data_IF_512700369197
#
_entry.id   IF_512700369197
#
_cell.length_a   1.000
_cell.length_b   1.000
_cell.length_c   1.000
_cell.angle_alpha   90.00
_cell.angle_beta   90.00
_cell.angle_gamma   90.00
#
_symmetry.space_group_name_H-M   'P 1'
#
loop_
_entity.id
_entity.type
_entity.pdbx_description
1 polymer ?
#
# COMPACT_ATOMS: atom_id res chain seq x y z
N UNK A 1 -10.24 -3.41 9.44
CA UNK A 1 -9.28 -3.14 7.91
C UNK A 1 -7.81 -2.57 8.80
N UNK A 2 -7.37 -1.54 9.06
CA UNK A 2 -6.20 -1.30 9.44
C UNK A 2 -5.25 -2.33 10.20
N UNK A 3 -5.48 -3.72 10.92
CA UNK A 3 -5.13 -4.55 10.96
C UNK A 3 -4.25 -5.39 9.49
N UNK A 4 -5.32 -5.73 8.47
CA UNK A 4 -5.27 -6.40 7.46
C UNK A 4 -3.79 -5.23 6.77
N UNK A 5 -4.08 -4.29 6.60
CA UNK A 5 -3.06 -3.23 5.89
C UNK A 5 -1.61 -3.60 6.46
N UNK A 6 -1.37 -3.27 8.06
CA UNK A 6 -0.15 -3.67 8.88
C UNK A 6 0.29 -5.41 8.64
N UNK A 7 -0.68 -5.99 8.79
CA UNK A 7 -0.11 -7.45 8.51
C UNK A 7 0.08 -7.87 6.76
N UNK A 8 -0.39 -6.87 5.73
CA UNK A 8 -0.06 -7.15 4.36
C UNK A 8 1.22 -7.01 4.20
N UNK A 9 1.56 -5.25 5.06
CA UNK A 9 2.86 -4.89 4.68
C UNK A 9 3.88 -5.29 5.35
N UNK A 10 3.91 -6.08 6.83
CA UNK A 10 4.46 -6.76 7.11
C UNK A 10 5.70 -7.96 6.54
N UNK A 11 4.51 -8.43 5.82
CA UNK A 11 4.67 -9.86 4.97
C UNK A 11 5.61 -9.68 3.77
N UNK A 12 5.83 -8.45 3.68
CA UNK A 12 6.22 -8.39 1.91
C UNK A 12 7.80 -8.66 1.71
N UNK A 13 7.35 -10.04 0.56
CA UNK A 13 8.30 -11.04 0.38
C UNK A 13 9.57 -10.04 -0.15
N UNK A 14 10.56 -9.06 0.50
CA UNK A 14 11.15 -8.63 -0.33
C UNK A 14 12.22 -9.19 -0.75
N UNK A 15 13.20 -10.10 0.13
CA UNK A 15 14.30 -10.90 -0.25
C UNK A 15 13.77 -12.09 -1.19
N UNK A 16 12.75 -12.82 -1.62
CA UNK A 16 12.55 -13.57 -2.04
C UNK A 16 12.95 -13.49 -3.85
N UNK A 17 13.62 -14.39 -4.73
CA UNK A 17 13.55 -14.34 -6.00
C UNK A 17 12.62 -15.05 -6.22
N UNK A 18 11.38 -15.39 -5.86
CA UNK A 18 10.41 -16.16 -6.65
C UNK A 18 9.42 -14.99 -6.80
N UNK A 19 9.00 -14.78 -8.70
CA UNK A 19 8.22 -13.96 -9.17
C UNK A 19 6.40 -13.95 -8.53
N UNK A 20 6.09 -15.09 -8.79
CA UNK A 20 5.03 -15.56 -8.49
C UNK A 20 4.34 -15.47 -7.06
N UNK A 21 5.44 -15.43 -5.45
CA UNK A 21 5.33 -14.67 -4.46
C UNK A 21 5.02 -13.26 -4.59
N UNK A 22 5.82 -12.71 -5.36
CA UNK A 22 5.88 -11.07 -4.98
C UNK A 22 4.84 -10.90 -5.43
N UNK A 23 4.29 -11.74 -6.73
CA UNK A 23 3.11 -10.87 -7.25
C UNK A 23 1.49 -11.28 -6.30
N UNK A 24 1.64 -12.14 -5.82
CA UNK A 24 0.70 -12.50 -4.79
C UNK A 24 0.74 -11.80 -3.95
N UNK A 25 1.90 -11.48 -3.23
CA UNK A 25 1.66 -10.48 -2.17
C UNK A 25 1.87 -8.65 -2.85
N UNK A 26 1.55 -8.61 -3.92
CA UNK A 26 1.27 -7.39 -4.12
C UNK A 26 -0.65 -7.37 -4.34
N UNK A 27 -0.72 -8.47 -4.81
CA UNK A 27 -2.31 -8.56 -5.20
C UNK A 27 -3.01 -8.62 -3.65
N UNK A 28 -2.42 -9.04 -2.42
CA UNK A 28 -2.50 -9.04 -1.61
C UNK A 28 -3.12 -7.47 -0.72
N UNK A 29 -1.67 -6.91 -1.10
CA UNK A 29 -1.42 -5.77 -0.37
C UNK A 29 -2.62 -4.28 -1.16
N UNK A 30 -2.62 -4.87 -2.67
CA UNK A 30 -3.89 -3.75 -3.56
C UNK A 30 -4.84 -4.40 -2.84
N UNK A 31 -5.52 -5.33 -3.25
CA UNK A 31 -6.78 -5.25 -2.32
C UNK A 31 -7.20 -4.86 -1.10
N UNK A 32 -6.17 -4.93 -0.40
CA UNK A 32 -6.18 -4.16 1.16
C UNK A 32 -6.75 -3.03 0.82
N UNK A 33 -5.75 -2.23 0.25
CA UNK A 33 -6.14 -0.77 -0.16
C UNK A 33 -7.51 -0.22 -1.01
N UNK A 34 -7.89 -0.84 -1.98
CA UNK A 34 -8.78 -0.84 -2.79
C UNK A 34 -10.09 -0.86 -1.75
N UNK A 35 -10.00 -1.74 -0.89
CA UNK A 35 -11.06 -1.97 -0.25
C UNK A 35 -11.13 -0.97 1.40
N UNK A 36 -10.36 -0.25 1.20
CA UNK A 36 -10.10 0.72 2.26
C UNK A 36 -11.40 1.57 2.18
N UNK A 37 -12.12 2.36 2.91
CA UNK A 37 -12.68 3.38 3.05
C UNK A 37 -11.67 4.81 2.98
N UNK A 38 -12.31 5.86 1.86
CA UNK A 38 -11.58 6.66 2.14
C UNK A 38 -10.89 7.56 2.92
N UNK A 39 -12.05 7.89 4.38
CA UNK A 39 -12.23 8.33 5.50
C UNK A 39 -10.62 7.66 6.57
N UNK A 40 -10.78 6.27 6.22
CA UNK A 40 -9.82 5.93 7.04
C UNK A 40 -8.04 5.57 7.01
N UNK A 41 -8.04 6.15 5.22
CA UNK A 41 -6.42 6.13 5.07
C UNK A 41 -5.50 6.80 5.60
N UNK A 42 -5.89 7.95 6.03
CA UNK A 42 -4.72 8.85 6.46
C UNK A 42 -4.71 8.56 8.08
N UNK A 43 -5.67 7.88 8.79
CA UNK A 43 -5.18 7.07 10.34
C UNK A 43 -4.34 5.66 10.15
N UNK A 44 -4.24 5.49 8.52
CA UNK A 44 -3.77 3.53 8.49
C UNK A 44 -2.08 4.61 8.19
N UNK A 45 -2.04 5.63 7.37
CA UNK A 45 -0.52 6.29 7.09
C UNK A 45 0.30 6.58 7.71
N UNK A 46 -0.45 7.53 9.01
CA UNK A 46 -0.13 7.78 9.90
C UNK A 46 0.25 6.80 11.09
N UNK A 47 -0.22 5.81 10.91
CA UNK A 47 0.43 4.47 11.47
C UNK A 47 1.79 3.93 10.94
N UNK A 48 2.39 4.74 10.48
CA UNK A 48 3.55 3.44 9.91
C UNK A 48 4.92 4.81 10.46
N UNK A 49 6.04 3.59 10.32
CA UNK A 49 6.91 4.47 10.77
C UNK A 49 7.64 4.66 9.03
N UNK A 50 9.23 5.54 9.15
CA UNK A 50 9.64 5.82 7.58
C UNK A 50 9.79 4.70 6.86
N UNK A 51 9.87 3.20 7.12
CA UNK A 51 10.01 1.98 6.15
C UNK A 51 9.12 1.72 5.75
N UNK A 52 7.71 1.38 6.67
CA UNK A 52 6.50 1.25 6.34
C UNK A 52 6.07 2.37 5.34
N UNK A 53 6.13 3.66 5.15
CA UNK A 53 6.06 4.65 4.44
C UNK A 53 6.90 4.01 2.69
N UNK A 54 7.92 3.86 2.93
CA UNK A 54 8.57 3.63 1.82
C UNK A 54 7.88 2.57 1.12
N UNK A 55 7.84 1.92 1.77
CA UNK A 55 6.94 0.19 1.07
C UNK A 55 5.96 0.65 0.93
N UNK A 56 5.35 1.29 1.49
CA UNK A 56 3.71 1.62 1.18
C UNK A 56 3.75 2.51 -0.22
N UNK A 57 4.46 3.04 -0.92
CA UNK A 57 4.88 4.14 -1.89
C UNK A 57 5.18 2.92 -2.95
N UNK A 58 6.05 2.04 -2.66
CA UNK A 58 6.69 0.87 -3.99
C UNK A 58 5.19 0.38 -4.26
N UNK A 59 4.27 -0.55 -3.65
CA UNK A 59 3.14 -0.54 -3.57
C UNK A 59 2.22 -0.17 -4.24
N UNK A 60 1.89 1.55 -4.21
CA UNK A 60 1.35 2.46 -4.58
C UNK A 60 1.69 1.99 -6.37
N UNK A 61 3.07 2.13 -6.50
CA UNK A 61 3.57 3.02 -8.05
C UNK A 61 3.41 1.13 -8.62
N UNK A 62 3.58 0.35 -7.85
CA UNK A 62 3.35 -1.03 -8.17
C UNK A 62 1.63 -1.27 -8.87
N UNK A 63 0.89 -0.87 -8.14
CA UNK A 63 -0.55 -0.79 -8.57
C UNK A 63 -1.08 -0.21 -9.75
N UNK A 64 -0.06 1.17 -10.20
CA UNK A 64 -0.35 1.99 -11.55
C UNK A 64 0.28 1.05 -12.35
N UNK A 65 1.38 0.41 -12.59
CA UNK A 65 1.72 -0.83 -13.32
C UNK A 65 0.76 -2.11 -13.72
N UNK A 66 -0.56 -2.03 -13.35
CA UNK A 66 -1.76 -3.15 -13.49
C UNK A 66 -2.66 -2.39 -13.01
N UNK A 67 -3.21 -1.57 -13.85
CA UNK A 67 -4.55 -0.65 -12.89
C UNK A 67 -5.51 -1.88 -13.10
N UNK A 68 -6.59 -1.96 -12.16
CA UNK A 68 -7.74 -2.77 -12.46
C UNK A 68 -8.78 -1.60 -12.45
N UNK A 69 -10.37 -1.98 -12.10
CA UNK A 69 -11.15 -0.98 -12.32
C UNK A 69 -11.31 -0.26 -11.13
N UNK A 70 -11.00 0.96 -11.34
CA UNK A 70 -12.08 2.07 -9.47
C UNK A 70 -10.36 2.20 -8.90
N UNK A 71 -9.22 1.01 -9.28
CA UNK A 71 -8.32 1.26 -8.72
C UNK A 71 -7.30 2.14 -8.41
N UNK A 72 -7.00 2.96 -9.33
CA UNK A 72 -6.08 4.04 -9.85
C UNK A 72 -6.81 5.43 -9.02
N UNK A 73 -8.13 5.81 -9.15
CA UNK A 73 -8.47 6.44 -8.08
C UNK A 73 -8.35 6.19 -6.53
N UNK A 74 -8.43 5.16 -6.05
CA UNK A 74 -8.25 4.71 -4.58
C UNK A 74 -6.73 4.93 -3.86
N UNK A 75 -5.66 4.22 -5.08
CA UNK A 75 -4.38 4.20 -5.13
C UNK A 75 -3.99 6.13 -5.16
N UNK A 76 -4.67 6.86 -5.84
CA UNK A 76 -4.20 8.39 -6.05
C UNK A 76 -4.75 8.96 -4.14
N UNK A 77 -5.83 8.72 -3.68
CA UNK A 77 -6.01 8.58 -2.76
C UNK A 77 -4.86 8.65 -1.29
N UNK A 78 -4.21 7.44 -1.57
CA UNK A 78 -3.38 6.73 -1.07
C UNK A 78 -1.82 7.53 -1.18
N UNK A 79 -1.44 7.70 -2.45
CA UNK A 79 -0.41 8.68 -2.44
C UNK A 79 -0.49 10.12 -1.84
N UNK A 80 -1.61 11.02 -2.45
CA UNK A 80 -1.84 11.66 -1.47
C UNK A 80 -1.60 11.95 0.20
N UNK A 81 -1.69 11.10 0.56
CA UNK A 81 -1.93 11.10 2.16
C UNK A 81 -0.15 10.60 2.65
N UNK A 82 0.52 9.31 1.92
CA UNK A 82 1.65 9.13 1.66
C UNK A 82 2.43 10.31 1.61
N UNK A 83 2.63 11.00 0.23
CA UNK A 83 3.34 12.37 0.33
C UNK A 83 2.91 13.23 1.46
N UNK A 84 1.78 13.47 2.10
CA UNK A 84 1.82 14.36 3.16
C UNK A 84 2.73 13.92 4.07
N UNK A 85 2.59 12.43 4.75
CA UNK A 85 3.44 12.06 5.91
C UNK A 85 4.71 11.69 5.62
N UNK A 86 5.07 11.83 4.45
CA UNK A 86 6.37 11.50 4.03
C UNK A 86 7.21 12.76 4.11
N UNK A 87 6.55 14.29 3.86
CA UNK A 87 7.28 15.33 4.06
C UNK A 87 7.60 15.69 5.61
N UNK A 88 6.84 15.06 6.37
CA UNK A 88 6.91 15.53 7.54
C UNK A 88 7.45 14.44 8.30
N UNK A 89 8.04 13.33 8.51
CA UNK A 89 8.90 12.29 8.84
C UNK A 89 10.43 12.74 8.11
#
# INVERSE_FOLDING_TARGET
MLRAFHAALRNSPVNTKNQAVKERAQGVVLKVLTNFKSSEIEQAVQSLDRNGVDLLMKYIYKGFEKPTENSSAVLLQWHEKDLIVYAFV
#
